data_IF_023340041333
#
_entry.id   IF_023340041333
#
_cell.length_a   1.000
_cell.length_b   1.000
_cell.length_c   1.000
_cell.angle_alpha   90.00
_cell.angle_beta   90.00
_cell.angle_gamma   90.00
#
_symmetry.space_group_name_H-M   'P 1'
#
loop_
_entity.id
_entity.type
_entity.pdbx_description
1 polymer ?
#
# COMPACT_ATOMS: atom_id res chain seq x y z
N UNK A 1 -17.32 29.00 -12.34
CA UNK A 1 -16.66 28.33 -11.89
C UNK A 1 -15.37 27.23 -12.63
N UNK A 2 -14.04 27.99 -12.58
CA UNK A 2 -13.17 27.70 -13.96
C UNK A 2 -12.55 26.23 -13.82
N UNK A 3 -12.44 25.49 -15.00
CA UNK A 3 -11.69 24.25 -15.13
C UNK A 3 -9.95 24.35 -15.18
N UNK A 4 -9.54 25.36 -14.60
CA UNK A 4 -8.40 25.28 -13.91
C UNK A 4 -8.25 24.68 -12.50
N UNK A 5 -9.23 25.49 -11.65
CA UNK A 5 -9.09 25.28 -10.13
C UNK A 5 -9.38 23.80 -10.13
N UNK A 6 -10.31 23.24 -10.80
CA UNK A 6 -10.55 21.66 -10.64
C UNK A 6 -9.41 20.41 -11.14
N UNK A 7 -8.72 21.10 -12.51
CA UNK A 7 -7.57 20.32 -12.37
C UNK A 7 -6.30 20.76 -11.27
N UNK A 8 -6.21 21.75 -10.56
CA UNK A 8 -5.47 21.96 -9.51
C UNK A 8 -5.47 21.28 -8.17
N UNK A 9 -6.85 21.30 -7.83
CA UNK A 9 -7.46 20.48 -6.92
C UNK A 9 -7.26 18.72 -6.85
N UNK A 10 -7.59 18.30 -8.26
CA UNK A 10 -7.26 17.06 -8.28
C UNK A 10 -5.83 16.73 -8.51
N UNK A 11 -4.95 17.88 -9.03
CA UNK A 11 -3.61 17.36 -8.59
C UNK A 11 -2.91 17.25 -7.18
N UNK A 12 -3.74 18.46 -6.39
CA UNK A 12 -3.20 18.41 -4.88
C UNK A 12 -3.70 17.19 -4.23
N UNK A 13 -4.90 16.51 -4.27
CA UNK A 13 -5.65 15.17 -4.04
C UNK A 13 -4.68 14.19 -4.40
N UNK A 14 -4.29 14.24 -5.81
CA UNK A 14 -3.35 12.75 -6.20
C UNK A 14 -1.84 13.07 -5.47
N UNK A 15 -1.33 13.61 -4.95
CA UNK A 15 -0.35 14.01 -4.34
C UNK A 15 -0.10 14.17 -2.93
N UNK A 16 -1.23 14.46 -2.14
CA UNK A 16 -1.54 14.13 -0.92
C UNK A 16 -1.78 12.52 -0.67
N UNK A 17 -2.57 12.10 -1.78
CA UNK A 17 -2.95 10.24 -2.08
C UNK A 17 -1.70 9.50 -2.01
N UNK A 18 -1.11 9.95 -2.77
CA UNK A 18 0.39 9.39 -3.00
C UNK A 18 1.55 9.49 -1.39
N UNK A 19 1.61 10.87 -0.76
CA UNK A 19 1.95 10.94 0.69
C UNK A 19 1.52 10.51 1.53
N UNK A 20 0.31 10.34 1.41
CA UNK A 20 -0.41 9.49 2.67
C UNK A 20 -0.21 8.18 2.12
N UNK A 21 -0.17 7.54 0.75
CA UNK A 21 0.13 6.35 0.86
C UNK A 21 1.49 5.72 1.10
N UNK A 22 2.20 7.20 0.88
CA UNK A 22 3.90 6.23 1.25
C UNK A 22 4.15 6.89 2.79
N UNK A 23 3.35 7.37 3.63
CA UNK A 23 3.84 7.56 5.23
C UNK A 23 2.90 6.63 5.85
N UNK A 24 1.44 5.81 5.13
CA UNK A 24 1.07 4.76 5.70
C UNK A 24 1.66 3.62 5.46
N UNK A 25 2.15 3.34 4.66
CA UNK A 25 3.28 2.41 4.06
C UNK A 25 4.23 2.82 5.15
N UNK A 26 4.94 3.63 5.36
CA UNK A 26 6.41 3.41 6.40
C UNK A 26 5.92 3.46 7.77
N UNK A 27 4.79 3.41 8.12
CA UNK A 27 4.40 2.91 9.42
C UNK A 27 3.38 1.77 9.76
N UNK A 28 2.69 1.39 8.76
CA UNK A 28 2.24 -0.42 8.29
C UNK A 28 3.68 -1.20 8.67
N UNK A 29 4.50 -0.69 7.75
CA UNK A 29 5.83 -1.40 8.01
C UNK A 29 6.81 -1.62 9.27
N UNK A 30 6.37 -0.77 10.04
CA UNK A 30 6.56 -0.70 11.54
C UNK A 30 5.66 -1.78 12.27
N UNK A 31 4.81 -1.26 12.05
CA UNK A 31 3.58 -2.15 13.28
C UNK A 31 2.90 -3.47 12.42
N UNK A 32 2.98 -3.62 11.13
CA UNK A 32 2.96 -5.35 10.67
C UNK A 32 3.74 -5.88 10.23
N UNK A 33 5.31 -5.43 10.75
CA UNK A 33 6.34 -5.83 9.55
C UNK A 33 6.79 -7.37 9.94
N UNK A 34 6.21 -8.14 11.18
CA UNK A 34 5.88 -9.63 10.97
C UNK A 34 5.21 -10.16 9.71
N UNK A 35 4.09 -9.57 9.26
CA UNK A 35 3.74 -9.88 8.34
C UNK A 35 3.88 -9.74 7.10
N UNK A 36 4.45 -8.40 7.16
CA UNK A 36 5.31 -7.64 5.64
C UNK A 36 6.89 -8.65 5.52
N UNK A 37 7.02 -9.30 6.67
CA UNK A 37 8.33 -10.13 6.50
C UNK A 37 8.02 -11.41 5.90
N UNK A 38 7.03 -12.04 6.25
CA UNK A 38 6.06 -12.93 5.66
C UNK A 38 5.91 -12.68 4.39
N UNK A 39 5.49 -11.94 4.06
CA UNK A 39 4.61 -11.73 2.67
C UNK A 39 6.39 -11.10 1.73
N UNK A 40 6.86 -10.62 2.41
CA UNK A 40 8.38 -10.23 1.43
C UNK A 40 9.09 -11.71 1.19
N UNK A 41 9.11 -12.23 2.16
CA UNK A 41 9.62 -13.93 1.68
C UNK A 41 9.08 -14.68 0.75
N UNK A 42 7.72 -14.62 0.86
CA UNK A 42 6.64 -15.20 0.14
C UNK A 42 6.94 -14.16 -1.50
N UNK A 43 7.45 -12.87 -1.62
CA UNK A 43 7.53 -12.52 -2.86
C UNK A 43 8.88 -12.56 -3.34
N UNK A 44 9.84 -13.14 -2.51
CA UNK A 44 11.06 -12.85 -3.12
C UNK A 44 11.18 -14.17 -4.01
N UNK A 45 11.60 -13.66 -5.38
CA UNK A 45 12.01 -14.66 -6.54
C UNK A 45 10.45 -15.29 -7.31
N UNK A 46 9.56 -13.82 -6.90
CA UNK A 46 8.34 -14.61 -7.61
C UNK A 46 7.57 -13.02 -8.27
N UNK A 47 7.72 -12.75 -9.60
CA UNK A 47 7.58 -11.63 -10.70
C UNK A 47 5.87 -11.66 -10.86
N UNK A 48 5.72 -12.83 -11.32
CA UNK A 48 4.11 -12.66 -12.05
C UNK A 48 3.57 -13.72 -10.96
N UNK A 49 3.40 -14.91 -10.04
CA UNK A 49 2.74 -15.49 -9.75
C UNK A 49 2.65 -15.63 -8.09
N UNK A 50 3.16 -13.81 -7.27
CA UNK A 50 2.76 -13.63 -6.27
C UNK A 50 1.32 -12.69 -5.87
N UNK A 51 0.51 -12.66 -6.73
CA UNK A 51 -0.53 -12.34 -6.38
C UNK A 51 -1.75 -13.53 -6.03
N UNK A 52 -1.24 -14.87 -6.45
CA UNK A 52 -1.59 -16.44 -6.70
C UNK A 52 -1.01 -17.32 -5.26
N UNK A 53 0.64 -17.06 -5.39
CA UNK A 53 0.74 -18.11 -4.15
C UNK A 53 1.22 -17.36 -2.99
N UNK A 54 1.32 -16.12 -2.84
CA UNK A 54 1.29 -15.23 -1.34
C UNK A 54 0.20 -14.42 -0.86
N UNK A 55 -1.48 -15.32 -1.83
CA UNK A 55 -2.85 -14.45 -1.29
C UNK A 55 -3.02 -14.58 0.32
N UNK A 56 -2.44 -15.98 0.78
CA UNK A 56 -2.61 -15.67 2.11
C UNK A 56 -1.69 -14.79 2.87
N UNK A 57 -0.26 -14.84 3.09
CA UNK A 57 0.55 -13.64 3.45
C UNK A 57 -0.34 -12.20 3.33
N UNK A 58 -0.73 -12.02 1.83
CA UNK A 58 -1.55 -10.89 1.28
C UNK A 58 -2.38 -10.58 2.25
N UNK A 59 -3.48 -11.17 2.78
CA UNK A 59 -4.48 -11.26 3.32
C UNK A 59 -4.04 -11.02 4.86
N UNK A 60 -3.20 -11.60 5.12
CA UNK A 60 -2.84 -11.16 6.75
C UNK A 60 -2.46 -10.03 7.28
N UNK A 61 -1.58 -9.63 6.09
CA UNK A 61 -0.80 -8.75 5.69
C UNK A 61 -2.21 -7.38 5.77
N UNK A 62 -2.68 -7.47 4.79
CA UNK A 62 -4.12 -6.51 4.71
C UNK A 62 -5.24 -6.44 5.68
N UNK A 63 -4.78 -7.72 6.60
CA UNK A 63 -5.69 -7.54 7.49
C UNK A 63 -5.45 -6.33 8.96
N UNK A 64 -4.04 -6.70 8.75
CA UNK A 64 -3.13 -5.81 10.21
C UNK A 64 -3.43 -4.60 9.36
N UNK A 65 -2.72 -4.28 8.40
CA UNK A 65 -3.42 -2.79 7.61
C UNK A 65 -4.24 -2.19 7.96
N UNK A 66 -5.83 -2.85 7.99
CA UNK A 66 -7.03 -2.47 7.86
C UNK A 66 -7.59 -2.33 9.50
N UNK A 67 -7.10 -2.68 10.23
CA UNK A 67 -6.97 -2.14 11.73
C UNK A 67 -6.35 -1.01 11.76
N UNK A 68 -5.41 -0.79 11.33
CA UNK A 68 -4.89 0.72 11.50
C UNK A 68 -5.26 2.34 10.81
#
# INVERSE_FOLDING_TARGET
MGYVQEARENHVKKKVEEALRSKMKAKALKECDQYTSKYAQCASGRTFSVVWQCRKQAKELNSCLHQL
#
